data_IF_669083849323
#
_entry.id   IF_669083849323
#
_cell.length_a   1.000
_cell.length_b   1.000
_cell.length_c   1.000
_cell.angle_alpha   90.00
_cell.angle_beta   90.00
_cell.angle_gamma   90.00
#
_symmetry.space_group_name_H-M   'P 1'
#
loop_
_entity.id
_entity.type
_entity.pdbx_description
1 polymer ?
#
# COMPACT_ATOMS: atom_id res chain seq x y z
N UNK A 1 -9.00 -7.23 -12.74
CA UNK A 1 -7.51 -7.37 -12.74
C UNK A 1 -6.91 -6.95 -13.87
N UNK A 2 -7.08 -6.79 -15.10
CA UNK A 2 -6.31 -6.42 -16.00
C UNK A 2 -6.61 -4.77 -16.04
N UNK A 3 -7.20 -4.14 -15.07
CA UNK A 3 -7.44 -2.51 -15.63
C UNK A 3 -6.65 -2.49 -14.61
N UNK A 4 -6.32 -2.57 -12.94
CA UNK A 4 -5.54 -2.17 -12.45
C UNK A 4 -4.07 -2.83 -12.65
N UNK A 5 -3.60 -3.75 -13.42
CA UNK A 5 -2.44 -4.49 -14.13
C UNK A 5 -2.11 -2.69 -14.71
N UNK A 6 -3.07 -2.64 -16.09
CA UNK A 6 -2.32 -2.02 -17.20
C UNK A 6 -2.36 -0.50 -16.68
N UNK A 7 -2.96 0.30 -15.63
CA UNK A 7 -3.26 1.66 -15.30
C UNK A 7 -1.45 1.19 -14.83
N UNK A 8 -1.08 0.70 -14.06
CA UNK A 8 0.45 0.66 -13.11
C UNK A 8 -0.33 0.47 -11.55
N UNK A 9 -1.57 0.53 -11.46
CA UNK A 9 -1.72 0.27 -9.85
C UNK A 9 -1.88 -1.28 -9.61
N UNK A 10 -1.26 -1.22 -7.99
CA UNK A 10 -1.03 -2.64 -7.46
C UNK A 10 -2.79 -3.71 -7.68
N UNK A 11 -2.63 -4.82 -8.07
CA UNK A 11 -3.62 -5.20 -8.04
C UNK A 11 -4.52 -5.74 -6.95
N UNK A 12 -5.36 -6.25 -6.69
CA UNK A 12 -5.93 -7.10 -5.73
C UNK A 12 -5.49 -8.34 -5.94
N UNK A 13 -5.35 -8.70 -4.41
CA UNK A 13 -4.90 -10.64 -4.11
C UNK A 13 -5.36 -11.04 -5.64
N UNK A 14 -4.20 -11.74 -6.28
CA UNK A 14 -4.92 -12.40 -7.39
C UNK A 14 -3.95 -14.15 -6.85
N UNK A 15 -4.43 -15.28 -7.52
CA UNK A 15 -4.01 -16.34 -7.73
C UNK A 15 -3.14 -16.49 -8.55
N UNK A 16 -1.37 -16.57 -8.83
CA UNK A 16 -0.76 -16.43 -9.81
C UNK A 16 -0.37 -18.16 -10.00
N UNK A 17 -0.31 -18.74 -10.93
CA UNK A 17 -0.15 -19.99 -10.86
C UNK A 17 1.66 -19.77 -11.65
N UNK A 18 2.38 -20.95 -10.52
CA UNK A 18 4.12 -20.91 -10.87
C UNK A 18 4.05 -21.83 -11.06
N UNK A 19 4.58 -22.32 -12.36
CA UNK A 19 5.90 -23.72 -12.37
C UNK A 19 7.08 -23.47 -11.94
N UNK A 20 7.52 -24.43 -11.52
CA UNK A 20 8.71 -24.72 -11.08
C UNK A 20 9.52 -25.77 -11.95
N UNK A 21 10.97 -25.40 -11.94
CA UNK A 21 11.76 -26.31 -12.47
C UNK A 21 11.40 -27.89 -12.72
N UNK A 22 11.28 -28.31 -11.60
CA UNK A 22 11.06 -29.74 -11.43
C UNK A 22 9.55 -30.05 -11.30
N UNK A 23 8.73 -29.29 -13.05
CA UNK A 23 7.28 -29.50 -13.15
C UNK A 23 6.09 -29.76 -12.27
N UNK A 24 6.83 -29.01 -11.10
CA UNK A 24 5.02 -28.42 -10.20
C UNK A 24 4.32 -27.40 -10.41
N UNK A 25 3.34 -27.68 -10.31
CA UNK A 25 2.58 -26.61 -10.32
C UNK A 25 1.99 -25.97 -9.00
N UNK A 26 2.10 -24.25 -8.46
CA UNK A 26 1.66 -23.73 -7.57
C UNK A 26 0.71 -22.65 -7.71
N UNK A 27 -0.12 -22.58 -7.55
CA UNK A 27 -1.04 -21.67 -6.80
C UNK A 27 -0.60 -20.56 -5.39
N UNK A 28 0.00 -19.03 -6.16
CA UNK A 28 0.23 -18.30 -5.00
C UNK A 28 -0.21 -17.49 -5.00
N UNK A 29 -1.01 -17.16 -3.71
CA UNK A 29 -1.70 -15.72 -3.69
C UNK A 29 -0.90 -14.44 -3.66
N UNK A 30 -0.88 -13.78 -4.53
CA UNK A 30 -0.13 -12.28 -4.76
C UNK A 30 -0.50 -11.24 -5.34
N UNK A 31 0.15 -9.64 -4.84
CA UNK A 31 -0.46 -8.81 -5.56
C UNK A 31 0.46 -8.84 -6.92
N UNK A 32 0.21 -8.00 -7.84
CA UNK A 32 1.04 -7.41 -8.82
C UNK A 32 0.87 -5.97 -9.50
N UNK A 33 2.10 -5.37 -10.08
CA UNK A 33 2.42 -3.64 -10.54
C UNK A 33 2.75 -4.52 -11.89
N UNK A 34 2.20 -2.90 -12.81
CA UNK A 34 3.76 -2.64 -13.61
C UNK A 34 3.83 -1.85 -13.50
N UNK A 35 5.49 -0.96 -13.26
CA UNK A 35 6.25 -0.31 -13.12
C UNK A 35 7.17 -0.28 -14.11
N UNK A 36 7.08 1.02 -14.25
CA UNK A 36 8.51 1.94 -15.32
C UNK A 36 10.12 1.69 -14.55
N UNK A 37 11.09 1.33 -14.68
CA UNK A 37 12.59 1.34 -14.08
C UNK A 37 12.87 2.64 -14.57
N UNK A 38 14.55 2.96 -14.65
CA UNK A 38 15.09 3.68 -14.60
C UNK A 38 15.18 4.60 -16.15
N UNK A 39 15.38 3.38 -16.83
CA UNK A 39 15.07 3.26 -18.55
C UNK A 39 14.02 3.14 -19.47
N UNK A 40 12.83 3.59 -18.70
CA UNK A 40 11.50 3.93 -18.88
C UNK A 40 11.26 2.44 -19.58
N UNK A 41 11.69 0.99 -19.24
CA UNK A 41 11.64 -0.18 -19.21
C UNK A 41 10.33 -0.66 -18.26
N UNK A 42 9.18 -1.76 -18.46
CA UNK A 42 8.06 -1.72 -18.02
C UNK A 42 8.32 -3.02 -17.51
N UNK A 43 8.47 -2.82 -15.63
CA UNK A 43 8.27 -4.64 -15.73
C UNK A 43 7.38 -4.58 -14.77
N UNK A 44 7.40 -6.15 -14.22
CA UNK A 44 6.10 -6.77 -13.56
C UNK A 44 6.68 -7.04 -13.04
N UNK A 45 6.09 -6.43 -11.10
CA UNK A 45 6.77 -6.69 -9.98
C UNK A 45 5.54 -7.54 -9.79
N UNK A 46 6.07 -8.68 -8.53
CA UNK A 46 5.11 -9.62 -7.59
C UNK A 46 5.19 -9.35 -6.30
N UNK A 47 4.17 -9.69 -5.36
CA UNK A 47 4.46 -9.01 -4.36
C UNK A 47 3.40 -10.56 -3.52
N UNK A 48 4.14 -11.81 -3.28
CA UNK A 48 3.23 -13.21 -2.85
C UNK A 48 2.89 -12.42 -1.03
N UNK A 49 1.74 -12.89 -0.85
CA UNK A 49 1.16 -12.89 0.44
C UNK A 49 2.50 -13.64 1.04
N UNK A 50 2.42 -12.88 2.77
CA UNK A 50 3.46 -13.64 3.50
C UNK A 50 2.39 -13.70 5.24
N UNK A 51 3.14 -14.38 5.90
CA UNK A 51 2.38 -14.22 7.22
C UNK A 51 3.20 -13.27 8.19
N UNK A 52 4.28 -12.90 7.91
CA UNK A 52 4.92 -12.16 8.80
C UNK A 52 5.93 -11.29 7.65
N UNK A 53 6.05 -10.20 7.69
CA UNK A 53 6.85 -9.57 6.67
C UNK A 53 8.27 -10.07 6.13
N UNK A 54 8.07 -10.08 5.04
CA UNK A 54 9.16 -11.10 4.18
C UNK A 54 10.67 -9.60 3.83
N UNK A 55 11.38 -10.16 4.96
CA UNK A 55 12.49 -9.03 5.06
C UNK A 55 13.53 -9.00 3.80
N UNK A 56 13.66 -9.65 2.79
CA UNK A 56 14.02 -9.63 1.20
C UNK A 56 14.81 -8.01 1.42
N UNK A 57 14.79 -7.38 2.26
CA UNK A 57 15.42 -6.21 1.66
C UNK A 57 16.72 -5.90 2.32
N UNK A 58 16.30 -6.60 3.75
CA UNK A 58 17.87 -6.60 4.74
C UNK A 58 17.23 -5.44 5.88
N UNK A 59 16.55 -4.98 6.28
CA UNK A 59 15.55 -3.73 7.04
C UNK A 59 16.14 -4.45 8.48
N UNK A 60 16.79 -3.55 9.00
CA UNK A 60 16.48 -3.26 10.50
C UNK A 60 15.88 -3.68 10.66
N UNK A 61 15.44 -3.38 12.47
CA UNK A 61 14.56 -3.88 13.57
C UNK A 61 13.47 -2.84 13.40
N UNK A 62 14.75 -1.56 13.63
CA UNK A 62 13.93 0.04 13.66
C UNK A 62 13.09 0.33 12.35
N UNK A 63 14.01 0.29 11.29
CA UNK A 63 12.94 -0.05 10.03
C UNK A 63 11.84 -0.60 9.64
N UNK A 64 12.22 -1.69 10.04
CA UNK A 64 10.40 -3.01 10.17
C UNK A 64 9.69 -2.84 11.10
N UNK A 65 9.98 -1.95 12.08
CA UNK A 65 8.97 -0.88 12.95
C UNK A 65 8.32 -0.12 11.97
N UNK A 66 8.59 0.88 11.18
CA UNK A 66 8.65 1.97 11.02
C UNK A 66 7.41 1.55 9.83
N UNK A 67 8.43 0.44 8.93
CA UNK A 67 7.18 -0.36 7.72
C UNK A 67 5.68 -0.71 7.75
N UNK A 68 5.91 -1.44 9.02
CA UNK A 68 4.98 -2.08 9.49
C UNK A 68 3.77 -1.49 10.35
N UNK A 69 3.85 0.03 10.81
CA UNK A 69 2.95 0.98 10.99
C UNK A 69 3.17 1.68 9.93
N UNK A 70 2.93 1.11 8.46
CA UNK A 70 2.85 1.91 7.54
C UNK A 70 3.59 3.19 7.09
N UNK A 71 4.83 3.41 7.55
CA UNK A 71 5.82 4.51 7.16
C UNK A 71 6.59 4.16 5.97
N UNK A 72 6.71 5.02 5.13
CA UNK A 72 7.78 4.92 4.08
C UNK A 72 8.67 5.70 4.44
N UNK A 73 9.99 4.93 4.16
CA UNK A 73 11.51 4.87 4.59
C UNK A 73 11.78 5.10 3.56
N UNK A 74 13.22 5.81 3.27
CA UNK A 74 14.55 5.33 2.72
C UNK A 74 15.47 4.53 2.76
N UNK A 75 16.16 3.94 2.36
CA UNK A 75 17.57 3.45 2.24
C UNK A 75 18.01 3.29 1.60
N UNK A 76 19.43 2.97 1.70
CA UNK A 76 20.61 2.87 0.44
C UNK A 76 21.13 1.65 0.37
N UNK A 77 21.19 1.18 -1.04
CA UNK A 77 21.30 -0.54 -1.50
C UNK A 77 22.84 0.02 -2.09
N UNK A 78 23.64 -0.96 -2.06
CA UNK A 78 24.28 -1.10 -2.99
C UNK A 78 24.68 -2.24 -4.07
N UNK A 79 24.76 -1.96 -5.39
CA UNK A 79 24.41 -2.91 -6.26
C UNK A 79 25.66 -3.98 -6.48
N UNK A 80 25.29 -4.83 -7.37
CA UNK A 80 26.28 -5.88 -7.66
C UNK A 80 27.36 -5.17 -8.19
N UNK A 81 27.21 -4.28 -9.07
CA UNK A 81 28.33 -3.41 -9.42
C UNK A 81 29.27 -2.22 -9.03
N UNK A 82 28.89 -2.04 -7.56
CA UNK A 82 29.22 -1.15 -6.77
C UNK A 82 28.08 -0.12 -6.62
N UNK A 83 27.74 0.36 -7.60
CA UNK A 83 26.47 1.41 -7.22
C UNK A 83 26.01 1.79 -6.19
N UNK A 84 25.78 2.52 -5.71
CA UNK A 84 24.70 3.24 -4.76
C UNK A 84 23.50 3.71 -5.10
N UNK A 85 22.22 3.11 -4.92
CA UNK A 85 21.14 3.34 -5.47
C UNK A 85 20.78 4.10 -4.04
N UNK A 86 19.35 4.92 -3.93
CA UNK A 86 18.54 5.19 -2.47
C UNK A 86 17.25 5.07 -3.07
N UNK A 87 16.18 4.43 -2.33
CA UNK A 87 15.10 3.98 -2.27
C UNK A 87 14.24 3.78 -1.43
N UNK A 88 13.09 4.40 -1.88
CA UNK A 88 11.93 4.29 -0.77
C UNK A 88 11.51 2.67 -0.43
N UNK A 89 11.09 2.71 0.50
CA UNK A 89 10.67 0.81 0.73
C UNK A 89 9.39 1.50 1.75
N UNK A 90 8.21 0.56 1.43
CA UNK A 90 7.12 0.51 2.12
C UNK A 90 6.30 -0.67 1.73
N UNK A 91 5.75 -1.25 3.27
CA UNK A 91 5.22 -2.58 3.05
C UNK A 91 3.76 -2.16 2.67
N UNK A 92 3.05 -3.67 1.89
CA UNK A 92 1.69 -3.26 1.46
C UNK A 92 1.56 -4.31 2.65
N UNK A 93 -0.16 -3.83 3.50
CA UNK A 93 -0.20 -4.61 5.06
C UNK A 93 -1.30 -5.25 4.68
N UNK A 94 -1.20 -6.17 3.40
CA UNK A 94 -2.15 -7.41 2.88
C UNK A 94 -0.95 -8.15 2.67
N UNK A 95 -0.32 -8.08 1.89
CA UNK A 95 0.66 -9.24 1.56
C UNK A 95 1.82 -9.09 2.66
N UNK A 96 2.10 -8.11 3.35
CA UNK A 96 3.27 -8.12 4.29
C UNK A 96 4.35 -7.83 2.97
N UNK A 97 4.58 -7.86 1.89
CA UNK A 97 5.94 -7.86 0.92
C UNK A 97 6.40 -6.65 1.30
N UNK A 98 7.62 -5.86 0.84
CA UNK A 98 8.31 -5.10 0.54
C UNK A 98 8.41 -4.58 -0.39
N UNK A 99 7.64 -3.20 -0.62
CA UNK A 99 8.05 -2.58 -2.35
C UNK A 99 8.79 -1.75 -2.09
N UNK A 100 9.57 -1.62 -3.33
CA UNK A 100 10.94 -0.43 -3.08
C UNK A 100 10.48 0.25 -4.91
N UNK A 101 10.72 1.38 -4.18
CA UNK A 101 11.30 2.31 -5.81
C UNK A 101 12.39 3.09 -5.50
N UNK A 102 13.50 3.18 -6.45
CA UNK A 102 14.61 4.37 -6.67
C UNK A 102 13.81 5.22 -6.65
N UNK A 103 14.62 6.45 -5.86
CA UNK A 103 14.25 8.02 -4.99
C UNK A 103 14.11 8.68 -6.59
N UNK A 104 15.39 8.38 -6.98
CA UNK A 104 15.85 9.33 -8.29
C UNK A 104 14.30 8.88 -9.75
N UNK A 105 13.90 8.18 -9.66
CA UNK A 105 12.91 7.60 -10.92
C UNK A 105 11.41 8.35 -9.93
N UNK A 106 11.18 8.28 -9.00
CA UNK A 106 9.76 9.06 -8.45
C UNK A 106 10.23 10.62 -8.83
N UNK A 107 11.22 11.10 -8.69
CA UNK A 107 11.06 12.63 -8.82
C UNK A 107 10.21 13.87 -8.29
N UNK A 108 9.61 13.02 -7.27
CA UNK A 108 8.22 13.69 -6.51
C UNK A 108 8.66 15.38 -6.46
N UNK A 109 9.35 16.30 -6.23
CA UNK A 109 9.02 17.37 -6.60
C UNK A 109 9.00 17.95 -7.51
N UNK A 110 9.73 17.20 -8.96
CA UNK A 110 9.43 17.46 -10.32
C UNK A 110 8.00 17.48 -10.76
N UNK A 111 7.58 15.76 -10.09
CA UNK A 111 6.54 15.53 -10.60
C UNK A 111 5.21 16.26 -10.45
N UNK A 112 5.36 16.64 -9.29
CA UNK A 112 4.24 17.88 -8.39
C UNK A 112 3.53 19.24 -9.33
N UNK A 113 4.65 19.49 -9.93
CA UNK A 113 4.60 20.95 -10.92
C UNK A 113 3.61 20.03 -12.37
N UNK A 114 3.33 19.01 -12.47
CA UNK A 114 2.32 18.38 -13.51
C UNK A 114 1.12 17.99 -13.19
N UNK A 115 0.69 17.99 -12.00
CA UNK A 115 -0.34 17.92 -10.88
C UNK A 115 -0.96 19.10 -10.77
N UNK A 116 -2.43 19.16 -11.42
CA UNK A 116 -3.20 20.39 -11.68
C UNK A 116 -3.68 21.27 -10.59
N UNK A 117 -3.56 20.30 -9.77
CA UNK A 117 -3.89 20.66 -8.16
C UNK A 117 -3.03 21.22 -7.25
N UNK A 118 -1.74 21.42 -7.64
CA UNK A 118 -0.43 21.56 -6.97
C UNK A 118 0.31 21.99 -7.92
N UNK A 119 0.75 22.18 -9.02
CA UNK A 119 1.43 22.68 -10.25
C UNK A 119 2.05 24.12 -9.92
N UNK A 120 1.28 25.03 -9.21
CA UNK A 120 1.72 26.34 -8.71
C UNK A 120 2.26 26.16 -7.54
N UNK A 121 2.24 25.14 -6.65
CA UNK A 121 2.96 25.69 -5.36
C UNK A 121 4.45 24.99 -5.51
N UNK A 122 5.16 26.41 -5.12
CA UNK A 122 6.70 26.08 -4.84
C UNK A 122 7.02 25.07 -3.01
N UNK A 123 7.34 24.00 -3.14
CA UNK A 123 7.64 23.67 -2.02
C UNK A 123 9.06 24.22 -1.28
N UNK A 124 8.74 24.44 -0.31
CA UNK A 124 9.50 25.54 0.84
C UNK A 124 10.96 23.87 1.24
N UNK A 125 12.01 24.57 1.12
CA UNK A 125 13.45 23.49 1.55
C UNK A 125 13.00 22.08 2.36
N UNK A 126 11.77 22.81 3.57
CA UNK A 126 11.82 21.55 4.48
C UNK A 126 11.18 20.70 3.79
N UNK A 127 10.04 20.75 2.98
CA UNK A 127 9.17 20.01 2.34
C UNK A 127 10.35 19.24 1.18
N UNK A 128 10.71 19.71 0.68
CA UNK A 128 11.55 19.04 -0.32
C UNK A 128 12.62 17.77 0.23
N UNK A 129 13.25 18.19 1.58
CA UNK A 129 14.02 17.45 2.47
C UNK A 129 12.77 16.70 2.72
N UNK A 130 11.70 16.57 3.31
CA UNK A 130 10.74 15.89 3.90
C UNK A 130 10.40 14.56 3.16
N UNK A 131 10.32 15.50 1.52
CA UNK A 131 9.62 14.73 0.34
C UNK A 131 10.73 13.25 -0.30
N UNK A 132 12.06 13.75 0.16
CA UNK A 132 13.11 13.42 -0.36
C UNK A 132 13.52 12.13 0.80
N UNK A 133 12.89 12.30 2.03
CA UNK A 133 12.85 11.06 2.81
C UNK A 133 11.44 10.44 3.05
N UNK A 134 11.02 10.63 1.63
CA UNK A 134 9.27 9.57 2.20
C UNK A 134 8.45 10.15 3.07
N UNK A 135 8.27 11.23 3.57
CA UNK A 135 7.36 11.62 4.32
C UNK A 135 6.62 12.69 3.74
N UNK A 136 4.91 12.33 4.24
CA UNK A 136 4.01 13.26 3.75
C UNK A 136 4.29 14.63 3.63
N UNK A 137 3.81 15.14 2.66
CA UNK A 137 3.92 17.06 2.96
C UNK A 137 2.40 17.67 2.64
N UNK A 138 2.43 18.51 4.13
CA UNK A 138 1.17 19.23 3.56
C UNK A 138 1.52 20.57 3.40
N UNK A 139 0.37 20.71 2.18
CA UNK A 139 0.45 22.17 1.27
C UNK A 139 -1.18 22.86 1.23
N UNK A 140 -0.48 23.92 1.17
CA UNK A 140 -1.64 24.83 1.22
C UNK A 140 -2.04 25.67 -0.37
N UNK A 141 -3.70 24.81 -0.96
CA UNK A 141 -3.80 25.23 -2.03
C UNK A 141 -5.14 26.46 -2.04
N UNK A 142 -4.73 27.66 -1.89
CA UNK A 142 -5.77 28.16 -1.83
C UNK A 142 -6.02 29.00 -0.05
N UNK A 143 -7.55 28.52 -0.34
CA UNK A 143 -8.13 27.78 1.25
C UNK A 143 -8.19 26.75 1.81
N UNK A 144 -8.24 25.23 0.72
CA UNK A 144 -7.86 24.09 0.57
C UNK A 144 -6.64 23.61 1.22
N UNK A 145 -6.45 22.32 2.89
CA UNK A 145 -5.20 22.12 2.53
C UNK A 145 -5.05 20.55 1.37
N UNK A 146 -3.80 20.29 1.24
CA UNK A 146 -3.68 18.86 0.58
C UNK A 146 -2.79 18.53 0.95
N UNK A 147 -2.11 16.99 0.95
CA UNK A 147 -1.50 16.48 1.58
C UNK A 147 -0.73 15.77 0.52
N UNK A 148 0.65 15.51 0.31
CA UNK A 148 1.10 14.70 -1.26
C UNK A 148 2.24 13.88 0.19
N UNK A 149 2.18 12.88 -0.59
CA UNK A 149 3.39 11.58 0.03
C UNK A 149 3.40 10.50 -0.70
N UNK A 150 4.39 9.99 -0.63
CA UNK A 150 4.86 8.16 -1.32
C UNK A 150 3.94 7.32 -0.91
N UNK A 151 3.52 6.73 -1.77
CA UNK A 151 2.45 5.38 -1.88
C UNK A 151 3.02 4.56 -3.14
N UNK A 152 3.66 3.62 -2.81
CA UNK A 152 4.23 3.13 -3.76
C UNK A 152 3.10 1.60 -4.51
N UNK A 153 2.05 1.79 -3.93
CA UNK A 153 0.90 0.83 -4.62
C UNK A 153 -0.01 1.67 -5.57
N UNK A 154 0.46 3.38 -5.70
CA UNK A 154 0.11 4.34 -6.82
C UNK A 154 0.63 3.97 -7.61
N UNK A 155 0.33 4.22 -9.23
CA UNK A 155 1.09 4.35 -10.38
C UNK A 155 2.41 4.64 -10.59
N UNK A 156 1.98 5.90 -10.21
CA UNK A 156 2.89 7.06 -9.83
C UNK A 156 4.08 7.30 -8.74
N UNK A 157 3.85 6.06 -7.97
CA UNK A 157 4.41 5.83 -6.72
C UNK A 157 3.96 7.21 -5.34
N UNK A 158 3.18 7.93 -5.75
CA UNK A 158 3.03 8.68 -4.61
C UNK A 158 1.12 9.13 -4.68
N UNK A 159 0.47 9.83 -3.70
CA UNK A 159 -0.54 9.92 -3.63
C UNK A 159 -0.87 11.47 -3.24
N UNK A 160 -2.15 12.01 -3.64
CA UNK A 160 -2.61 13.13 -3.16
C UNK A 160 -3.83 12.84 -2.85
N UNK A 161 -4.10 14.04 -1.79
CA UNK A 161 -5.02 13.33 -0.50
C UNK A 161 -5.48 14.86 -0.14
N UNK A 162 -6.54 15.20 -0.65
CA UNK A 162 -7.68 16.73 -0.36
C UNK A 162 -7.59 16.36 1.26
N UNK A 163 -6.85 17.02 1.48
CA UNK A 163 -6.83 17.57 3.34
C UNK A 163 -5.78 17.94 4.11
N UNK A 164 -5.55 17.64 5.22
CA UNK A 164 -4.38 17.59 5.70
C UNK A 164 -3.83 16.42 6.51
N UNK A 165 -2.71 16.67 7.33
CA UNK A 165 -1.43 14.92 7.76
C UNK A 165 -2.50 14.32 8.64
N UNK A 166 -3.67 14.58 9.21
CA UNK A 166 -4.55 13.65 9.92
C UNK A 166 -5.54 12.89 8.78
N UNK A 167 -5.62 13.52 7.54
CA UNK A 167 -6.91 13.14 6.61
C UNK A 167 -5.49 11.94 5.65
N UNK A 168 -4.90 12.25 5.61
CA UNK A 168 -3.65 11.36 5.00
C UNK A 168 -3.57 10.13 5.80
N UNK A 169 -3.10 10.38 7.12
CA UNK A 169 -3.17 8.48 7.92
C UNK A 169 -4.56 8.33 7.60
N UNK A 170 -6.07 9.19 8.01
CA UNK A 170 -7.06 8.26 7.94
C UNK A 170 -7.12 7.71 6.43
N UNK A 171 -6.87 7.97 5.52
CA UNK A 171 -6.72 7.37 4.22
C UNK A 171 -5.90 6.12 3.34
N UNK A 172 -4.96 6.28 4.52
CA UNK A 172 -3.89 4.81 4.51
C UNK A 172 -4.17 4.00 5.14
N UNK A 173 -5.21 4.13 6.44
CA UNK A 173 -6.07 3.40 7.02
C UNK A 173 -7.02 2.32 6.75
N UNK A 174 -8.20 3.34 5.94
CA UNK A 174 -8.80 2.83 5.56
C UNK A 174 -8.87 2.06 4.17
N UNK A 175 -7.85 2.48 3.39
CA UNK A 175 -7.73 2.09 2.00
C UNK A 175 -7.81 0.65 1.72
N UNK A 176 -7.64 -0.37 2.67
CA UNK A 176 -8.21 -1.94 2.51
C UNK A 176 -9.22 -2.05 2.79
N UNK A 177 -9.99 -1.59 3.91
CA UNK A 177 -11.05 -2.26 4.08
C UNK A 177 -12.57 -1.92 3.41
N UNK A 178 -12.57 -0.50 3.05
CA UNK A 178 -13.60 0.26 2.03
C UNK A 178 -13.34 -0.13 0.54
N UNK A 179 -12.13 -0.09 0.16
CA UNK A 179 -12.26 -0.66 -1.76
C UNK A 179 -12.75 -2.24 -1.69
N UNK A 180 -12.95 -2.83 -0.61
CA UNK A 180 -13.19 -4.27 -0.90
C UNK A 180 -13.70 -4.89 0.47
N UNK A 181 -15.34 -4.80 0.60
CA UNK A 181 -16.56 -4.62 1.43
C UNK A 181 -16.46 -6.33 1.56
N UNK A 182 -16.24 -7.11 0.83
CA UNK A 182 -16.47 -8.35 0.43
C UNK A 182 -14.68 -9.32 0.40
N UNK A 183 -13.88 -8.79 1.03
CA UNK A 183 -12.09 -9.25 1.02
C UNK A 183 -12.44 -10.20 2.55
N UNK A 184 -11.99 -11.07 1.90
CA UNK A 184 -11.35 -12.52 2.33
C UNK A 184 -10.40 -11.94 2.21
N UNK A 185 -9.51 -12.50 3.14
CA UNK A 185 -7.74 -12.35 3.28
C UNK A 185 -7.43 -14.20 3.55
N UNK A 186 -6.33 -14.34 2.39
CA UNK A 186 -5.57 -15.43 2.60
C UNK A 186 -4.87 -15.57 3.87
N UNK A 187 -5.06 -16.77 4.62
CA UNK A 187 -4.31 -16.82 5.57
C UNK A 187 -3.47 -18.02 5.26
N UNK A 188 -2.16 -18.43 5.79
CA UNK A 188 -1.32 -19.58 5.84
C UNK A 188 -1.74 -20.27 6.88
N UNK A 189 -2.52 -21.28 6.51
CA UNK A 189 -2.88 -22.44 8.14
C UNK A 189 -1.60 -23.80 7.56
N UNK A 190 -0.81 -23.83 7.39
CA UNK A 190 -0.07 -24.54 6.95
C UNK A 190 1.41 -24.47 6.30
N UNK A 191 2.49 -24.95 6.29
CA UNK A 191 3.66 -24.13 5.30
C UNK A 191 3.51 -24.24 3.76
N UNK A 192 2.47 -25.17 3.13
CA UNK A 192 2.16 -24.73 1.98
C UNK A 192 0.95 -24.42 1.34
N UNK A 193 0.10 -24.10 2.74
CA UNK A 193 -1.52 -24.42 2.45
C UNK A 193 -2.01 -22.32 3.00
N UNK A 194 -2.85 -22.23 1.70
CA UNK A 194 -3.36 -21.01 2.04
C UNK A 194 -5.15 -21.15 2.04
N UNK A 195 -5.44 -20.71 3.20
CA UNK A 195 -6.47 -20.79 3.07
C UNK A 195 -7.76 -19.09 3.32
N UNK A 196 -8.73 -18.91 1.98
CA UNK A 196 -9.26 -17.94 2.05
C UNK A 196 -10.25 -17.73 3.08
N UNK A 197 -10.16 -16.84 4.22
CA UNK A 197 -10.95 -16.39 5.19
C UNK A 197 -11.58 -14.84 5.31
N UNK A 198 -12.76 -15.29 6.04
CA UNK A 198 -13.34 -13.47 5.99
C UNK A 198 -12.55 -13.05 7.34
N UNK A 199 -12.07 -11.87 7.18
CA UNK A 199 -11.91 -10.45 8.41
C UNK A 199 -12.33 -11.35 9.16
N UNK A 200 -11.96 -11.76 10.43
CA UNK A 200 -12.48 -11.63 11.93
C UNK A 200 -13.29 -10.59 12.72
N UNK A 201 -12.59 -9.30 11.77
CA UNK A 201 -13.13 -8.15 12.64
C UNK A 201 -14.95 -7.48 11.85
N UNK A 202 -14.94 -8.25 10.88
CA UNK A 202 -16.36 -8.20 10.15
C UNK A 202 -17.85 -9.32 11.12
N UNK A 203 -17.28 -10.39 11.25
CA UNK A 203 -18.17 -11.31 11.89
C UNK A 203 -18.47 -10.73 13.81
N UNK A 204 -17.49 -9.68 14.15
CA UNK A 204 -17.90 -8.98 15.24
C UNK A 204 -18.98 -7.92 14.98
N UNK A 205 -18.09 -6.87 14.20
CA UNK A 205 -19.26 -5.73 13.69
C UNK A 205 -20.99 -6.68 13.05
N UNK A 206 -21.09 -7.59 12.48
CA UNK A 206 -22.11 -7.87 12.03
C UNK A 206 -22.79 -8.44 13.09
N UNK A 207 -21.89 -9.28 14.55
CA UNK A 207 -22.89 -9.85 15.53
C UNK A 207 -23.48 -8.81 16.33
N UNK A 208 -22.65 -7.66 16.71
CA UNK A 208 -22.81 -6.10 17.07
C UNK A 208 -23.92 -5.73 16.50
N UNK A 209 -24.27 -5.55 15.18
CA UNK A 209 -25.52 -4.77 14.08
C UNK A 209 -26.49 -5.71 14.80
N UNK A 210 -26.67 -7.13 14.23
CA UNK A 210 -27.41 -8.25 14.69
C UNK A 210 -28.19 -8.17 15.96
N UNK A 211 -27.24 -7.95 16.91
CA UNK A 211 -27.58 -8.07 18.06
C UNK A 211 -28.60 -6.64 18.51
N UNK A 212 -27.77 -5.33 17.76
CA UNK A 212 -28.91 -4.39 18.00
C UNK A 212 -29.83 -3.83 17.46
N UNK A 213 -30.23 -5.09 16.16
CA UNK A 213 -31.09 -5.36 15.45
C UNK A 213 -32.79 -6.03 16.53
N UNK A 214 -32.21 -6.61 17.45
CA UNK A 214 -32.87 -8.14 18.10
C UNK A 214 -33.24 -7.05 19.18
N UNK A 215 -31.89 -6.54 19.71
CA UNK A 215 -32.84 -5.59 21.06
C UNK A 215 -33.58 -4.47 20.71
N UNK A 216 -33.71 -3.61 19.52
CA UNK A 216 -34.37 -2.69 19.33
C UNK A 216 -35.66 -3.54 19.09
N UNK A 217 -35.94 -4.24 17.84
CA UNK A 217 -37.39 -5.66 18.12
C UNK A 217 -38.12 -6.05 19.24
N UNK A 218 -37.04 -6.29 20.37
CA UNK A 218 -37.47 -6.73 21.61
C UNK A 218 -38.27 -5.59 22.20
N UNK A 219 -37.93 -4.40 22.36
CA UNK A 219 -38.40 -3.16 23.03
C UNK A 219 -39.38 -2.15 22.53
N UNK A 220 -39.67 -2.71 21.00
CA UNK A 220 -40.82 -2.44 20.18
C UNK A 220 -42.48 -3.12 20.35
N UNK A 221 -41.77 -4.34 20.41
CA UNK A 221 -42.99 -5.49 21.16
C UNK A 221 -43.67 -5.54 22.59
N UNK A 222 -42.94 -4.68 23.39
CA UNK A 222 -43.25 -4.70 24.79
C UNK A 222 -44.23 -3.21 25.01
N UNK A 223 -44.70 -2.91 24.00
CA UNK A 223 -45.71 -1.31 24.02
C UNK A 223 -46.73 -1.84 23.43
N UNK A 224 -47.48 -2.76 23.62
CA UNK A 224 -49.46 -3.39 23.67
C UNK A 224 -50.08 -3.53 24.79
#
# INVERSE_FOLDING_TARGET
>A
ILDPLLSGSLTPIIQARVDTRNGNSYAIPMKAQLVRDEKGEVQLLAYPLHKDIDNTLGLNRHELDKVGKGEVITKDFTQKDGTRTQRFVQMDPETKSLMYRDVATLQLPERLKDMEKVKDIELGQNQKEAAQEGKPVELNVGDEKVTVGVDLREPQGFKVVNGDMDEWKRQQAIRYDDAHPEYVGYVQTDENRWEYRQLQIRQEEQKLTDTQKKDKKKTEGLKL
#
